data_IF_743241851005
#
_entry.id   IF_743241851005
#
_cell.length_a   1.000
_cell.length_b   1.000
_cell.length_c   1.000
_cell.angle_alpha   90.00
_cell.angle_beta   90.00
_cell.angle_gamma   90.00
#
_symmetry.space_group_name_H-M   'P 1'
#
loop_
_entity.id
_entity.type
_entity.pdbx_description
1 polymer ?
#
# COMPACT_ATOMS: atom_id res chain seq x y z
N UNK A 1 -5.76 -27.09 -2.71
CA UNK A 1 -7.78 -27.27 -2.61
C UNK A 1 -8.39 -25.88 -1.83
N UNK A 2 -8.90 -25.38 -2.77
CA UNK A 2 -9.34 -23.96 -2.33
C UNK A 2 -10.57 -24.60 -1.29
N UNK A 3 -11.07 -23.63 -0.27
CA UNK A 3 -12.12 -23.99 0.49
C UNK A 3 -12.92 -23.40 -0.01
N UNK A 4 -14.00 -24.20 0.13
CA UNK A 4 -15.33 -23.80 -0.76
C UNK A 4 -15.59 -22.48 -0.26
N UNK A 5 -15.35 -21.88 0.66
CA UNK A 5 -15.96 -20.13 1.41
C UNK A 5 -14.81 -19.39 0.89
N UNK A 6 -13.84 -19.91 0.52
CA UNK A 6 -12.41 -19.25 -0.58
C UNK A 6 -13.29 -18.77 -2.22
N UNK A 7 -13.67 -20.20 -2.40
CA UNK A 7 -14.50 -20.17 -4.22
C UNK A 7 -15.68 -18.81 -3.61
N UNK A 8 -16.73 -18.98 -3.29
CA UNK A 8 -17.86 -17.91 -2.69
C UNK A 8 -17.42 -16.99 -2.71
N UNK A 9 -16.10 -16.21 -1.89
CA UNK A 9 -15.76 -14.88 -2.02
C UNK A 9 -15.04 -14.70 -2.92
N UNK A 10 -14.22 -15.57 -3.99
CA UNK A 10 -13.85 -15.45 -5.46
C UNK A 10 -14.59 -15.04 -6.33
N UNK A 11 -15.93 -15.69 -6.20
CA UNK A 11 -17.24 -15.53 -7.43
C UNK A 11 -17.97 -14.20 -7.21
N UNK A 12 -17.96 -13.77 -5.79
CA UNK A 12 -18.63 -12.93 -5.65
C UNK A 12 -17.67 -11.70 -6.07
N UNK A 13 -16.38 -11.24 -5.88
CA UNK A 13 -15.70 -10.58 -6.14
C UNK A 13 -15.81 -10.34 -7.49
N UNK A 14 -15.92 -11.61 -8.06
CA UNK A 14 -15.98 -11.23 -9.92
C UNK A 14 -17.17 -10.78 -10.31
N UNK A 15 -18.12 -11.27 -9.81
CA UNK A 15 -19.55 -10.72 -10.04
C UNK A 15 -19.87 -9.44 -9.75
N UNK A 16 -19.10 -8.59 -8.58
CA UNK A 16 -19.38 -7.39 -8.07
C UNK A 16 -18.20 -6.22 -8.62
N UNK A 17 -16.85 -6.77 -9.32
CA UNK A 17 -15.89 -6.02 -9.62
C UNK A 17 -15.56 -5.00 -8.64
N UNK A 18 -15.35 -5.57 -7.09
CA UNK A 18 -14.95 -5.07 -5.92
C UNK A 18 -13.39 -4.43 -6.06
N UNK A 19 -12.57 -5.27 -7.30
CA UNK A 19 -11.39 -5.21 -6.86
C UNK A 19 -10.64 -4.20 -8.14
N UNK A 20 -9.76 -3.34 -8.11
CA UNK A 20 -9.27 -3.08 -9.18
C UNK A 20 -8.52 -3.65 -10.34
N UNK A 21 -8.30 -3.64 -11.66
CA UNK A 21 -8.18 -3.85 -12.43
C UNK A 21 -6.64 -5.11 -12.62
N UNK A 22 -5.72 -4.46 -11.75
CA UNK A 22 -4.86 -5.00 -11.41
C UNK A 22 -4.43 -6.14 -10.48
N UNK A 23 -5.55 -5.67 -9.43
CA UNK A 23 -5.50 -6.37 -8.17
C UNK A 23 -6.40 -7.13 -8.45
N UNK A 24 -7.26 -7.57 -9.24
CA UNK A 24 -8.08 -8.44 -9.74
C UNK A 24 -7.25 -9.38 -10.48
N UNK A 25 -6.38 -9.30 -11.43
CA UNK A 25 -5.44 -10.06 -11.85
C UNK A 25 -4.51 -10.73 -11.12
N UNK A 26 -3.97 -9.98 -9.61
CA UNK A 26 -3.14 -10.92 -8.95
C UNK A 26 -4.10 -11.50 -7.88
N UNK A 27 -5.13 -11.40 -7.42
CA UNK A 27 -5.85 -12.20 -6.92
C UNK A 27 -6.26 -13.63 -7.58
N UNK A 28 -7.27 -13.07 -8.71
CA UNK A 28 -7.47 -14.13 -9.27
C UNK A 28 -6.23 -15.34 -10.03
N UNK A 29 -5.08 -14.82 -10.21
CA UNK A 29 -3.45 -15.79 -10.39
C UNK A 29 -3.53 -16.50 -9.35
N UNK A 30 -3.61 -15.59 -7.96
CA UNK A 30 -3.00 -16.29 -6.76
C UNK A 30 -4.12 -17.16 -6.38
N UNK A 31 -5.33 -17.30 -6.46
CA UNK A 31 -6.10 -18.00 -6.13
C UNK A 31 -6.59 -19.47 -6.90
N UNK A 32 -5.78 -19.35 -8.18
CA UNK A 32 -5.54 -20.72 -8.83
C UNK A 32 -4.07 -21.29 -8.56
N UNK A 33 -3.12 -20.68 -8.81
CA UNK A 33 -1.79 -21.37 -8.10
C UNK A 33 -1.87 -21.45 -6.73
N UNK A 34 -2.64 -21.27 -5.95
CA UNK A 34 -2.52 -21.03 -4.76
C UNK A 34 -1.24 -20.54 -3.53
N UNK A 35 -1.00 -20.95 -2.28
CA UNK A 35 0.30 -19.67 -1.63
C UNK A 35 1.09 -19.90 -1.98
N UNK A 36 2.19 -19.14 -2.84
CA UNK A 36 3.44 -18.67 -3.21
C UNK A 36 3.42 -17.30 -2.67
N UNK A 37 4.88 -17.21 -2.95
CA UNK A 37 5.74 -15.82 -2.99
C UNK A 37 5.32 -14.89 -3.94
N UNK A 38 5.74 -13.55 -4.03
CA UNK A 38 5.56 -12.87 -4.97
C UNK A 38 6.07 -13.18 -6.18
N UNK A 39 7.67 -13.48 -6.26
CA UNK A 39 8.23 -13.48 -7.27
C UNK A 39 7.90 -15.17 -8.12
N UNK A 40 7.22 -16.20 -7.52
CA UNK A 40 6.20 -17.27 -8.17
C UNK A 40 5.42 -16.50 -8.29
N UNK A 41 4.60 -16.10 -7.89
CA UNK A 41 3.13 -15.85 -8.39
C UNK A 41 3.34 -14.85 -10.10
N UNK A 42 4.30 -14.07 -9.97
CA UNK A 42 5.00 -13.78 -11.46
C UNK A 42 5.27 -14.24 -12.39
N UNK A 43 6.25 -15.26 -11.94
CA UNK A 43 6.90 -16.03 -12.87
C UNK A 43 5.29 -16.99 -13.78
N UNK A 44 4.89 -17.54 -12.66
CA UNK A 44 3.39 -17.94 -13.44
C UNK A 44 2.05 -17.37 -14.09
N UNK A 45 2.01 -15.95 -13.45
CA UNK A 45 1.55 -14.99 -14.66
C UNK A 45 2.45 -14.93 -16.36
N UNK A 46 3.60 -14.67 -15.81
CA UNK A 46 4.65 -14.46 -17.12
C UNK A 46 4.33 -15.71 -18.20
N UNK A 47 4.26 -16.80 -17.60
CA UNK A 47 4.12 -17.90 -18.11
C UNK A 47 3.04 -18.27 -19.05
N UNK A 48 1.73 -17.46 -18.23
CA UNK A 48 0.88 -17.48 -18.86
C UNK A 48 0.26 -15.82 -19.74
N UNK A 49 1.35 -15.40 -20.05
CA UNK A 49 1.38 -14.24 -20.80
C UNK A 49 0.92 -13.20 -20.31
N UNK A 50 0.17 -12.99 -19.08
CA UNK A 50 -0.19 -12.24 -18.29
C UNK A 50 0.04 -11.45 -17.60
N UNK A 51 1.52 -11.52 -17.70
CA UNK A 51 2.91 -10.46 -16.83
C UNK A 51 2.41 -9.82 -17.14
N UNK A 52 2.37 -8.15 -16.06
CA UNK A 52 2.42 -7.15 -16.73
C UNK A 52 4.37 -6.14 -16.98
N UNK A 53 4.71 -5.36 -17.97
CA UNK A 53 5.57 -5.22 -18.13
C UNK A 53 6.74 -4.81 -16.92
N UNK A 54 5.85 -4.40 -15.68
CA UNK A 54 6.15 -3.92 -14.29
C UNK A 54 6.31 -4.85 -13.52
N UNK A 55 7.31 -5.87 -12.62
CA UNK A 55 6.94 -6.43 -11.68
C UNK A 55 6.15 -5.65 -10.54
N UNK A 56 5.26 -5.51 -10.48
CA UNK A 56 4.03 -4.53 -9.37
C UNK A 56 3.50 -5.76 -8.47
N UNK A 57 3.77 -7.29 -8.25
CA UNK A 57 3.16 -8.01 -8.01
C UNK A 57 3.41 -8.18 -6.68
N UNK A 58 4.21 -7.62 -6.02
CA UNK A 58 4.32 -7.70 -4.33
C UNK A 58 3.67 -6.57 -3.82
N UNK A 59 3.37 -5.46 -4.76
CA UNK A 59 2.65 -3.76 -4.35
C UNK A 59 1.36 -4.36 -4.64
N UNK A 60 0.58 -4.89 -5.34
CA UNK A 60 -0.23 -4.96 -5.78
C UNK A 60 -1.07 -6.15 -4.35
N UNK A 61 -0.43 -7.31 -4.19
CA UNK A 61 -0.29 -8.11 -3.13
C UNK A 61 -0.21 -7.62 -1.45
N UNK A 62 0.19 -6.57 -1.61
CA UNK A 62 0.36 -5.24 -0.20
C UNK A 62 -0.70 -4.52 -0.12
N UNK A 63 -1.24 -4.01 -1.21
CA UNK A 63 -2.68 -3.61 -1.03
C UNK A 63 -4.25 -4.50 -1.17
N UNK A 64 -3.86 -5.70 -1.65
CA UNK A 64 -4.92 -6.80 -0.98
C UNK A 64 -4.57 -7.30 0.25
N UNK A 65 -3.72 -7.65 0.85
CA UNK A 65 -3.88 -7.54 2.55
C UNK A 65 -4.48 -6.88 2.66
N UNK A 66 -4.13 -5.45 2.59
CA UNK A 66 -5.11 -3.88 3.37
C UNK A 66 -6.05 -4.02 3.28
N UNK A 67 -6.25 -4.47 2.37
CA UNK A 67 -8.25 -5.03 2.07
C UNK A 67 -8.56 -6.14 2.85
N UNK A 68 -8.25 -6.84 2.80
CA UNK A 68 -8.25 -8.28 4.09
C UNK A 68 -8.48 -9.41 3.13
N UNK A 69 -7.96 -9.26 1.69
CA UNK A 69 -8.39 -10.57 0.81
C UNK A 69 -7.33 -11.81 0.21
N UNK A 70 -6.26 -10.92 1.06
CA UNK A 70 -4.72 -11.82 0.77
C UNK A 70 -4.29 -11.96 2.24
N UNK A 71 -3.60 -12.75 2.56
CA UNK A 71 -2.91 -12.48 3.70
C UNK A 71 -1.81 -13.49 3.68
N UNK A 72 -0.65 -12.77 4.71
CA UNK A 72 0.72 -13.13 4.91
C UNK A 72 0.74 -15.09 5.86
N UNK A 73 1.35 -15.64 5.06
CA UNK A 73 0.66 -17.79 6.13
C UNK A 73 2.01 -17.74 6.27
N UNK A 74 2.91 -17.39 5.38
CA UNK A 74 4.32 -18.04 5.71
C UNK A 74 5.67 -17.09 5.47
N UNK A 75 6.64 -17.73 5.74
CA UNK A 75 8.23 -17.14 4.92
C UNK A 75 9.07 -18.48 4.48
N UNK A 76 9.28 -18.04 3.45
CA UNK A 76 10.13 -19.45 2.78
C UNK A 76 11.06 -18.89 1.91
N UNK A 77 11.96 -19.69 1.80
CA UNK A 77 13.26 -19.41 0.27
C UNK A 77 11.67 -19.66 -1.03
N UNK A 78 12.16 -18.32 -1.66
CA UNK A 78 11.54 -18.31 -3.32
C UNK A 78 12.45 -19.40 -4.00
N UNK A 79 11.58 -20.24 -4.79
CA UNK A 79 12.04 -21.24 -5.77
C UNK A 79 12.70 -20.39 -7.04
N UNK A 80 12.77 -18.86 -7.13
CA UNK A 80 13.26 -18.20 -7.80
C UNK A 80 14.04 -17.42 -7.84
N UNK A 81 14.31 -17.26 -6.53
CA UNK A 81 14.90 -16.21 -6.39
C UNK A 81 16.11 -16.80 -5.22
N UNK A 82 15.83 -17.59 -4.62
CA UNK A 82 16.50 -18.44 -3.23
C UNK A 82 16.67 -17.22 -2.49
N UNK A 83 15.93 -16.78 -2.31
CA UNK A 83 15.97 -15.65 -1.04
C UNK A 83 14.67 -15.56 -0.32
N UNK A 84 14.91 -15.77 1.07
CA UNK A 84 13.51 -15.89 1.81
C UNK A 84 12.52 -14.67 1.84
N UNK A 85 11.76 -15.04 1.40
CA UNK A 85 10.13 -14.40 1.08
C UNK A 85 9.16 -14.77 1.83
N UNK A 86 8.11 -13.63 2.03
CA UNK A 86 6.76 -14.02 2.05
C UNK A 86 6.26 -14.51 1.23
N UNK A 87 5.21 -15.64 2.21
CA UNK A 87 4.35 -16.45 1.28
C UNK A 87 2.59 -15.86 1.55
N UNK A 88 2.32 -15.31 0.49
CA UNK A 88 0.88 -15.31 0.04
C UNK A 88 -0.08 -16.19 -0.20
N UNK A 89 -1.29 -16.25 0.64
CA UNK A 89 -2.65 -16.88 0.31
C UNK A 89 -3.98 -16.37 0.75
N UNK A 90 -4.39 -16.14 -0.66
CA UNK A 90 -6.12 -15.86 -0.40
C UNK A 90 -6.94 -15.81 0.92
N UNK A 91 -7.87 -15.29 1.31
CA UNK A 91 -8.62 -15.32 2.11
C UNK A 91 -9.91 -15.33 2.21
N UNK A 92 -10.70 -15.93 2.70
CA UNK A 92 -12.45 -16.23 2.54
C UNK A 92 -13.25 -14.54 2.57
N UNK A 93 -12.39 -13.48 2.78
CA UNK A 93 -13.16 -12.13 3.56
C UNK A 93 -13.21 -11.74 2.02
N UNK A 94 -14.24 -10.95 1.92
CA UNK A 94 -14.86 -9.55 0.93
C UNK A 94 -13.53 -8.34 0.85
N UNK A 95 -13.85 -7.85 0.29
CA UNK A 95 -12.66 -6.57 -0.21
C UNK A 95 -13.20 -5.90 1.25
N UNK A 96 -12.48 -5.24 2.04
CA UNK A 96 -12.74 -4.33 2.99
C UNK A 96 -12.83 -2.75 1.62
N UNK A 97 -13.38 -1.97 1.90
CA UNK A 97 -13.68 -0.58 1.27
C UNK A 97 -12.09 -0.03 2.23
N UNK A 98 -11.57 0.54 0.62
CA UNK A 98 -10.26 1.75 1.09
C UNK A 98 -11.02 2.63 1.47
N UNK A 99 -10.77 2.98 2.79
CA UNK A 99 -10.83 4.65 3.53
C UNK A 99 -9.89 5.35 2.52
N UNK A 100 -10.40 5.91 1.96
CA UNK A 100 -9.76 7.28 0.62
C UNK A 100 -9.47 8.46 1.34
N UNK A 101 -8.64 8.26 2.49
CA UNK A 101 -7.90 9.41 3.05
C UNK A 101 -6.85 9.41 2.57
N UNK A 102 -6.45 9.22 1.81
CA UNK A 102 -5.19 9.31 1.22
C UNK A 102 -5.16 10.32 0.47
N UNK A 103 -5.39 12.21 1.01
CA UNK A 103 -5.06 13.05 0.67
C UNK A 103 -4.08 12.59 -1.08
N UNK A 104 -4.28 13.53 -2.00
CA UNK A 104 -3.54 13.04 -3.00
C UNK A 104 -2.04 13.35 -3.04
N UNK A 105 -1.01 12.72 -3.52
CA UNK A 105 0.21 13.32 -3.28
C UNK A 105 0.60 15.34 -3.39
N UNK A 106 -0.17 15.72 -4.32
CA UNK A 106 -0.10 17.06 -4.73
C UNK A 106 -1.05 18.08 -4.12
N UNK A 107 -2.13 17.64 -3.17
CA UNK A 107 -2.89 18.38 -1.92
C UNK A 107 -2.15 18.25 -0.63
N UNK A 108 -1.23 16.82 -0.46
CA UNK A 108 -0.34 16.98 0.99
C UNK A 108 1.05 17.48 0.52
N UNK A 109 1.27 18.11 -0.63
CA UNK A 109 2.63 18.91 -0.91
C UNK A 109 2.00 20.37 -0.89
N UNK A 110 0.62 20.90 -1.40
CA UNK A 110 -0.25 21.93 -0.78
C UNK A 110 -0.42 22.11 0.43
N UNK A 111 -0.94 21.41 1.18
CA UNK A 111 -0.81 21.69 2.85
C UNK A 111 0.24 22.08 3.19
N UNK A 112 1.20 21.09 3.13
CA UNK A 112 2.81 21.05 3.91
C UNK A 112 3.54 22.65 3.35
N UNK A 113 3.03 22.60 2.09
CA UNK A 113 3.70 23.89 1.89
C UNK A 113 2.94 25.40 2.66
N UNK A 114 1.78 25.39 2.42
CA UNK A 114 0.35 26.33 3.25
C UNK A 114 1.21 26.30 4.70
N UNK A 115 1.32 25.21 5.01
CA UNK A 115 2.27 25.22 6.81
C UNK A 115 3.02 25.54 6.55
N UNK A 116 4.11 25.15 6.11
CA UNK A 116 5.79 25.72 6.32
C UNK A 116 5.57 26.92 5.86
N UNK A 117 4.60 27.96 5.03
CA UNK A 117 4.52 29.03 5.13
C UNK A 117 3.95 30.11 6.28
N UNK A 118 3.02 29.00 6.59
CA UNK A 118 2.32 29.91 7.88
C UNK A 118 3.82 29.61 9.21
N UNK A 119 4.34 28.47 9.12
CA UNK A 119 5.62 28.01 10.10
C UNK A 119 6.24 29.32 10.16
N UNK A 120 7.00 29.79 8.98
CA UNK A 120 7.77 30.63 8.14
C UNK A 120 7.16 32.03 9.08
N UNK A 121 6.55 32.71 8.71
CA UNK A 121 5.92 34.01 9.07
C UNK A 121 5.83 34.08 10.63
N UNK A 122 5.19 32.98 11.13
CA UNK A 122 4.64 32.68 12.59
C UNK A 122 6.21 33.14 13.07
N UNK A 123 7.14 32.53 12.78
CA UNK A 123 8.44 32.41 13.34
C UNK A 123 8.95 33.59 12.96
N UNK A 124 8.69 34.49 11.73
CA UNK A 124 9.58 35.79 11.62
C UNK A 124 8.88 37.11 12.59
N UNK A 125 7.78 36.65 12.75
CA UNK A 125 7.04 37.83 13.87
C UNK A 125 7.23 37.31 15.08
N UNK A 126 7.14 35.95 15.76
CA UNK A 126 7.48 36.46 17.02
C UNK A 126 9.20 36.52 17.29
N UNK A 127 10.11 36.00 16.36
CA UNK A 127 11.53 35.84 16.27
C UNK A 127 12.02 37.34 16.51
N UNK A 128 11.27 38.14 15.72
CA UNK A 128 11.60 39.83 15.98
C UNK A 128 11.48 39.80 17.45
N UNK A 129 9.96 40.12 17.66
CA UNK A 129 10.08 40.04 19.19
C UNK A 129 10.28 39.77 19.86
N UNK A 130 10.77 38.40 19.94
CA UNK A 130 12.09 37.81 21.19
C UNK A 130 13.01 38.02 21.24
N UNK A 131 13.42 38.35 20.02
CA UNK A 131 15.31 38.95 20.00
C UNK A 131 15.21 40.37 20.36
N UNK A 132 14.05 41.28 19.92
CA UNK A 132 13.95 42.90 21.24
C UNK A 132 13.81 42.83 21.80
N UNK A 133 12.94 41.38 22.72
CA UNK A 133 13.00 41.30 24.60
C UNK A 133 14.36 41.19 25.02
N UNK A 134 14.97 39.86 23.91
CA UNK A 134 16.23 39.77 24.90
C UNK A 134 17.17 41.05 24.57
N UNK A 135 17.53 41.92 23.54
CA UNK A 135 18.01 42.88 23.16
C UNK A 135 17.67 43.77 24.28
N UNK A 136 16.70 43.91 24.99
CA UNK A 136 16.16 44.45 25.75
C UNK A 136 16.48 44.41 27.16
N UNK A 137 16.83 42.54 27.28
CA UNK A 137 17.15 42.59 28.87
C UNK A 137 18.85 42.32 28.78
N UNK A 138 19.20 41.97 27.83
CA UNK A 138 20.37 42.22 27.69
C UNK A 138 21.19 43.64 28.01
N UNK A 139 20.40 45.05 27.12
CA UNK A 139 20.78 46.07 27.90
C UNK A 139 20.75 46.20 29.00
N UNK A 140 20.08 46.24 29.99
CA UNK A 140 20.01 45.96 31.28
C UNK A 140 18.75 46.93 31.58
N UNK A 141 17.34 47.17 30.90
CA UNK A 141 16.27 47.92 31.00
C UNK A 141 15.15 46.74 31.26
#
# INVERSE_FOLDING_TARGET
>A
MIRETTYDAYEYIKANGLLGARQWEVYHWLTKHGPCTANELYDFMDESGTAQVNNNTATRLGELRDRGVVTEVDERKCTITDRRCIVWQCTSQLPKAIERNKIPKREQLRRLRAATNYALKVFKERGRSHYDEMQNILAGE
#
